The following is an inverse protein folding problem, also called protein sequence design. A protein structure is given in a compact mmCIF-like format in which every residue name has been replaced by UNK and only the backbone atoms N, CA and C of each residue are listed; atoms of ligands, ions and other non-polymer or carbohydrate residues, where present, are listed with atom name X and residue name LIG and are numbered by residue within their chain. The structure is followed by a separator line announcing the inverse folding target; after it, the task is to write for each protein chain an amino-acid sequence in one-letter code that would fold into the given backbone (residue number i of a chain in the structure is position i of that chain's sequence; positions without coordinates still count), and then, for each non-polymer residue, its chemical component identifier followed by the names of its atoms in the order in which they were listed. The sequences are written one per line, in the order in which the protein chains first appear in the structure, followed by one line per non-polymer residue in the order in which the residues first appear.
data_IF_392728029461
#
_entry.id   IF_392728029461
#
_cell.length_a   1.000
_cell.length_b   1.000
_cell.length_c   1.000
_cell.angle_alpha   90.00
_cell.angle_beta   90.00
_cell.angle_gamma   90.00
#
_symmetry.space_group_name_H-M   'P 1'
#
loop_
_entity.id
_entity.type
_entity.pdbx_description
1 polymer ?
#
# COMPACT_ATOMS: atom_id res chain seq x y z
N UNK A 1 -13.94 6.02 -13.22
CA UNK A 1 -12.81 6.43 -11.81
C UNK A 1 -12.10 5.44 -11.76
N UNK A 2 -10.85 6.00 -11.21
CA UNK A 2 -9.78 4.28 -10.27
C UNK A 2 -9.81 4.80 -9.06
N UNK A 3 -10.56 3.41 -8.27
CA UNK A 3 -10.45 2.67 -7.35
C UNK A 3 -9.13 2.58 -6.65
N UNK A 4 -9.07 2.79 -5.04
CA UNK A 4 -7.78 2.07 -4.61
C UNK A 4 -8.65 2.22 -3.17
N UNK A 5 -7.43 0.58 -2.88
CA UNK A 5 -7.95 0.43 -1.38
C UNK A 5 -6.88 0.54 -0.72
N UNK A 6 -7.03 1.09 0.78
CA UNK A 6 -6.59 1.08 1.76
C UNK A 6 -6.30 0.44 3.04
N UNK A 7 -5.76 -0.77 2.91
CA UNK A 7 -6.20 -1.88 4.06
C UNK A 7 -4.85 -1.14 5.60
N UNK A 8 -6.15 -1.16 6.14
CA UNK A 8 -5.57 -0.56 7.84
C UNK A 8 -5.65 -1.89 9.05
N UNK A 9 -4.85 -2.42 8.84
CA UNK A 9 -4.98 -3.31 10.24
C UNK A 9 -4.16 -2.80 11.94
N UNK A 10 -5.11 -2.84 12.90
CA UNK A 10 -4.36 -2.12 13.92
C UNK A 10 -2.25 -2.13 14.11
N UNK A 11 -2.28 -0.96 14.29
CA UNK A 11 -0.63 -0.57 14.47
C UNK A 11 0.03 -0.32 12.90
N UNK A 12 -0.83 -0.26 12.18
CA UNK A 12 -0.44 0.62 10.67
C UNK A 12 0.25 1.90 11.09
N UNK A 13 1.16 1.92 10.29
CA UNK A 13 2.09 3.44 10.30
C UNK A 13 1.12 4.53 9.28
N UNK A 14 0.57 5.29 10.73
CA UNK A 14 -0.18 6.17 10.21
C UNK A 14 0.24 7.26 8.74
N UNK A 15 1.26 7.57 8.89
CA UNK A 15 1.50 8.79 7.99
C UNK A 15 2.08 8.51 6.67
N UNK A 16 2.54 6.95 6.77
CA UNK A 16 2.41 6.32 5.45
C UNK A 16 1.12 6.15 4.72
N UNK A 17 0.14 5.68 5.40
CA UNK A 17 -1.43 5.28 5.28
C UNK A 17 -2.28 7.06 4.86
N UNK A 18 -2.02 8.42 5.68
CA UNK A 18 -2.31 9.22 5.51
C UNK A 18 -2.08 10.14 4.27
N UNK A 19 -0.51 10.71 3.87
CA UNK A 19 0.11 10.73 2.90
C UNK A 19 -0.61 10.26 1.60
N UNK A 20 -0.66 8.54 1.52
CA UNK A 20 -0.84 8.08 0.08
C UNK A 20 -2.47 8.55 0.00
N UNK A 21 -3.33 8.26 0.86
CA UNK A 21 -4.88 8.70 0.53
C UNK A 21 -5.01 9.95 0.21
N UNK A 22 -4.36 11.19 1.28
CA UNK A 22 -4.40 12.59 0.94
C UNK A 22 -4.17 12.92 -0.80
N UNK A 23 -2.65 12.70 -1.08
CA UNK A 23 -2.56 12.34 -2.33
C UNK A 23 -3.36 12.10 -3.24
N UNK A 24 -3.77 10.88 -2.84
CA UNK A 24 -5.10 10.25 -4.35
C UNK A 24 -5.87 10.94 -4.37
N UNK A 25 -6.35 10.83 -3.26
CA UNK A 25 -7.50 11.79 -3.53
C UNK A 25 -7.53 13.52 -4.10
N UNK A 26 -6.31 14.28 -3.99
CA UNK A 26 -6.06 15.41 -4.58
C UNK A 26 -6.21 15.36 -5.70
N UNK A 27 -5.45 14.08 -6.39
CA UNK A 27 -5.89 13.77 -8.04
C UNK A 27 -7.11 12.97 -8.04
N UNK A 28 -8.08 13.57 -7.93
CA UNK A 28 -9.22 12.70 -8.00
C UNK A 28 -9.35 11.14 -8.11
N UNK A 29 -8.56 10.27 -7.41
CA UNK A 29 -8.62 9.39 -7.53
C UNK A 29 -9.16 8.71 -6.58
N UNK A 30 -10.59 7.94 -6.27
CA UNK A 30 -11.39 7.51 -5.29
C UNK A 30 -10.48 6.67 -4.20
N UNK A 31 -10.62 6.83 -3.26
CA UNK A 31 -9.71 5.80 -2.16
C UNK A 31 -11.00 5.47 -0.93
N UNK A 32 -11.32 4.14 -0.84
CA UNK A 32 -11.48 3.71 0.04
C UNK A 32 -11.01 2.61 1.23
N UNK A 33 -11.26 3.44 2.46
CA UNK A 33 -10.17 2.83 3.81
C UNK A 33 -10.52 1.27 4.18
N UNK A 34 -9.88 0.34 4.38
CA UNK A 34 -10.32 -1.11 4.82
C UNK A 34 -9.72 -1.29 5.77
N UNK A 35 -10.75 -1.51 6.92
CA UNK A 35 -10.39 -1.51 8.28
C UNK A 35 -10.07 -3.14 8.14
N UNK A 36 -8.94 -4.06 8.60
CA UNK A 36 -8.48 -5.54 9.00
C UNK A 36 -8.71 -6.10 9.84
N UNK A 37 -10.37 -5.39 10.35
CA UNK A 37 -10.19 -5.88 11.47
C UNK A 37 -12.01 -6.20 11.77
N UNK A 38 -12.64 -6.44 12.96
CA UNK A 38 -13.87 -6.85 13.01
C UNK A 38 -15.08 -5.54 12.87
N UNK A 39 -14.17 -4.43 12.84
CA UNK A 39 -14.74 -3.00 13.76
C UNK A 39 -13.73 -2.02 12.48
N UNK A 40 -14.45 -0.60 12.14
CA UNK A 40 -14.14 0.05 11.71
C UNK A 40 -13.29 1.28 11.70
N UNK A 41 -13.37 0.92 13.33
CA UNK A 41 -12.43 1.70 14.57
C UNK A 41 -10.99 1.07 14.08
N UNK A 42 -10.16 1.71 13.77
CA UNK A 42 -8.48 1.30 13.79
C UNK A 42 -7.80 2.01 14.97
N UNK A 43 -6.65 1.76 15.63
CA UNK A 43 -5.62 2.44 16.04
C UNK A 43 -4.62 2.34 15.56
N UNK A 44 -3.77 2.97 15.05
CA UNK A 44 -2.66 3.56 14.42
C UNK A 44 -1.22 2.97 15.46
N UNK A 45 0.29 2.98 14.63
CA UNK A 45 1.17 2.51 15.49
C UNK A 45 1.37 3.67 16.18
N UNK A 46 1.18 4.58 16.29
CA UNK A 46 1.55 5.84 17.54
C UNK A 46 0.48 6.32 18.18
N UNK A 47 -0.83 4.90 18.30
CA UNK A 47 -2.10 5.46 18.58
C UNK A 47 -2.73 6.38 18.75
N UNK A 48 -3.04 6.90 17.40
CA UNK A 48 -3.72 7.85 16.76
C UNK A 48 -5.29 6.75 16.31
N UNK A 49 -6.58 7.18 17.12
CA UNK A 49 -7.62 6.40 15.93
C UNK A 49 -8.18 6.76 14.88
N UNK A 50 -8.62 6.01 13.99
CA UNK A 50 -9.21 6.04 12.65
C UNK A 50 -10.19 5.36 12.66
N UNK A 51 -11.21 5.77 11.63
CA UNK A 51 -12.16 5.49 11.35
C UNK A 51 -12.06 4.84 10.11
N UNK A 52 -12.29 3.91 9.01
CA UNK A 52 -12.09 3.28 7.89
C UNK A 52 -13.31 3.38 7.14
N UNK A 53 -13.51 3.75 6.11
CA UNK A 53 -14.97 3.78 5.44
C UNK A 53 -15.82 2.49 5.27
N UNK A 54 -15.05 1.31 5.55
CA UNK A 54 -15.84 -0.22 5.46
C UNK A 54 -14.90 -0.98 6.37
N UNK A 55 -15.08 -2.74 6.57
CA UNK A 55 -14.51 -3.17 7.12
C UNK A 55 -13.74 -4.33 5.75
N UNK A 56 -12.86 -4.75 5.93
CA UNK A 56 -12.21 -5.82 4.70
C UNK A 56 -13.51 -6.40 3.99
N UNK A 57 -13.83 -7.63 5.33
CA UNK A 57 -15.55 -8.43 4.92
C UNK A 57 -16.17 -7.57 4.37
N UNK A 58 -16.50 -6.16 4.44
CA UNK A 58 -17.79 -5.72 3.65
C UNK A 58 -17.40 -6.05 2.62
N UNK A 59 -15.81 -5.70 1.81
CA UNK A 59 -15.72 -5.68 0.48
C UNK A 59 -14.45 -6.89 0.16
N UNK A 60 -14.93 -8.00 0.78
CA UNK A 60 -13.96 -9.03 0.06
C UNK A 60 -14.51 -9.55 -1.26
N UNK A 61 -15.50 -9.20 -1.97
CA UNK A 61 -15.47 -9.73 -3.08
C UNK A 61 -15.25 -8.73 -4.03
N UNK A 62 -15.21 -7.21 -3.78
CA UNK A 62 -15.07 -5.92 -4.51
C UNK A 62 -13.47 -6.18 -5.16
N UNK A 63 -12.88 -6.19 -7.00
CA UNK A 63 -12.07 -5.47 -7.16
C UNK A 63 -11.54 -4.00 -7.49
N UNK A 64 -10.65 -3.46 -6.87
CA UNK A 64 -10.22 -2.03 -6.84
C UNK A 64 -9.28 -1.88 -8.19
N UNK A 65 -8.81 -0.99 -8.43
CA UNK A 65 -7.56 -0.98 -9.44
C UNK A 65 -6.34 -1.12 -8.70
N UNK A 66 -6.17 -0.54 -7.41
CA UNK A 66 -5.00 -0.93 -6.86
C UNK A 66 -5.38 -1.18 -5.42
N UNK A 67 -4.95 -2.05 -4.57
CA UNK A 67 -4.62 -1.75 -3.28
C UNK A 67 -3.46 -1.42 -2.37
N UNK A 68 -3.36 -0.50 -1.50
CA UNK A 68 -2.55 0.02 -0.91
C UNK A 68 -2.11 -0.76 0.83
N UNK A 69 -0.87 -1.25 1.33
CA UNK A 69 -0.68 -1.75 2.16
C UNK A 69 0.23 -1.27 2.91
N UNK A 70 -0.19 -0.06 3.98
CA UNK A 70 0.90 0.55 4.63
C UNK A 70 2.13 -0.35 5.45
N UNK A 71 2.84 -0.16 6.21
CA UNK A 71 3.58 -0.44 7.13
C UNK A 71 3.06 -0.48 8.52
N UNK A 72 4.48 -0.25 9.61
CA UNK A 72 4.07 -0.33 10.87
C UNK A 72 4.54 -1.68 11.20
N UNK A 73 5.15 -1.69 12.12
CA UNK A 73 6.13 -2.70 13.02
C UNK A 73 5.05 -3.71 12.98
N UNK A 74 3.41 -3.61 13.81
CA UNK A 74 2.64 -4.55 14.67
C UNK A 74 1.54 -4.96 13.17
N UNK A 75 1.44 -3.51 11.96
CA UNK A 75 0.29 -3.58 11.41
C UNK A 75 0.84 -3.94 10.10
N UNK A 76 2.08 -4.54 9.34
CA UNK A 76 1.92 -5.31 8.70
C UNK A 76 2.24 -6.93 9.71
N UNK A 77 2.74 -7.18 10.36
CA UNK A 77 2.11 -8.50 10.98
C UNK A 77 1.18 -8.76 10.64
N UNK A 78 0.43 -7.67 11.52
CA UNK A 78 -1.23 -8.10 11.34
C UNK A 78 -2.04 -8.79 10.01
N UNK A 79 -1.49 -7.45 8.97
CA UNK A 79 -2.04 -7.87 7.74
C UNK A 79 -1.15 -9.15 6.95
N UNK A 80 0.10 -9.55 7.63
CA UNK A 80 0.77 -10.93 6.70
C UNK A 80 -0.04 -11.87 7.53
N UNK A 81 -0.83 -12.23 8.99
CA UNK A 81 -1.22 -13.35 9.61
C UNK A 81 -2.96 -13.58 9.71
N UNK A 82 -3.48 -12.18 8.37
CA UNK A 82 -4.77 -12.46 8.01
C UNK A 82 -5.00 -12.82 6.50
N UNK A 83 -5.46 -14.33 7.12
CA UNK A 83 -6.05 -15.25 5.86
C UNK A 83 -6.66 -14.09 5.03
N UNK A 84 -7.93 -13.30 5.41
CA UNK A 84 -8.88 -12.96 4.32
C UNK A 84 -7.39 -11.75 3.80
N UNK A 85 -6.69 -10.75 4.38
CA UNK A 85 -5.95 -9.85 3.51
C UNK A 85 -5.34 -10.68 2.31
N UNK A 86 -4.47 -11.91 2.57
CA UNK A 86 -4.04 -12.82 2.14
C UNK A 86 -4.76 -13.12 0.22
N UNK A 87 -5.77 -13.76 1.03
CA UNK A 87 -7.05 -14.06 -0.44
C UNK A 87 -7.54 -12.97 -0.81
N UNK A 88 -7.60 -11.54 -0.06
CA UNK A 88 -7.58 -10.44 -1.02
C UNK A 88 -6.35 -9.96 -2.18
N UNK A 89 -5.37 -9.67 -1.24
CA UNK A 89 -4.11 -9.66 -1.87
C UNK A 89 -3.91 -10.61 -3.54
N UNK A 90 -4.22 -11.95 -3.18
CA UNK A 90 -4.12 -12.90 -4.17
C UNK A 90 -5.04 -12.49 -4.89
N UNK A 91 -6.53 -12.71 -4.80
CA UNK A 91 -7.17 -12.10 -6.01
C UNK A 91 -6.84 -11.15 -6.60
N UNK A 92 -6.60 -9.83 -6.29
CA UNK A 92 -5.86 -8.16 -6.60
C UNK A 92 -5.03 -9.08 -8.01
N UNK A 93 -4.21 -9.52 -7.41
CA UNK A 93 -2.72 -9.86 -8.50
C UNK A 93 -3.09 -10.80 -9.59
N UNK A 94 -4.53 -11.88 -8.96
CA UNK A 94 -4.58 -13.01 -10.33
C UNK A 94 -5.37 -11.62 -11.21
N UNK A 95 -6.19 -10.79 -10.81
CA UNK A 95 -7.05 -9.79 -11.80
C UNK A 95 -5.93 -8.75 -12.51
N UNK A 96 -4.47 -8.98 -12.65
CA UNK A 96 -4.20 -7.97 -12.50
C UNK A 96 -4.09 -6.46 -12.29
N UNK A 97 -4.13 -6.08 -11.08
CA UNK A 97 -4.76 -5.10 -9.94
C UNK A 97 -3.67 -5.02 -9.57
N UNK A 98 -2.99 -3.39 -9.45
CA UNK A 98 -1.98 -2.96 -8.83
C UNK A 98 -1.51 -3.40 -7.07
N UNK A 99 -0.93 -4.17 -7.02
CA UNK A 99 -0.94 -4.45 -5.53
C UNK A 99 1.08 -3.61 -4.70
N UNK A 100 0.34 -2.50 -3.90
CA UNK A 100 1.28 -1.35 -3.69
C UNK A 100 1.72 -1.61 -2.11
N UNK A 101 2.38 -1.93 -2.13
CA UNK A 101 3.32 -2.27 -0.47
C UNK A 101 4.23 -1.29 -0.18
N UNK A 102 3.88 -0.58 0.96
CA UNK A 102 5.22 0.25 1.42
C UNK A 102 5.77 -0.07 2.57
N UNK A 103 7.15 0.38 3.09
CA UNK A 103 7.63 0.04 4.08
C UNK A 103 8.07 -1.78 4.86
N UNK A 104 7.37 -1.92 5.57
CA UNK A 104 7.41 -3.45 6.39
C UNK A 104 6.52 -3.85 5.69
N UNK A 105 5.49 -4.01 4.60
CA UNK A 105 4.67 -4.44 4.11
C UNK A 105 4.79 -5.47 3.00
N UNK A 106 6.14 -4.90 2.00
CA UNK A 106 6.14 -5.73 1.50
C UNK A 106 6.85 -7.33 1.66
N UNK A 107 7.83 -6.86 2.24
CA UNK A 107 8.76 -7.90 2.96
C UNK A 107 7.83 -9.04 3.64
N UNK A 108 6.98 -8.55 4.81
CA UNK A 108 6.12 -9.58 5.75
C UNK A 108 4.83 -9.72 5.05
N UNK A 109 4.22 -8.93 4.48
CA UNK A 109 2.90 -9.49 3.55
C UNK A 109 2.93 -10.26 2.45
N UNK A 110 3.98 -9.32 1.30
CA UNK A 110 4.00 -10.29 0.39
C UNK A 110 4.72 -11.50 0.36
N UNK A 111 6.19 -11.06 1.03
CA UNK A 111 7.78 -11.96 1.16
C UNK A 111 6.91 -13.16 1.97
N UNK A 112 6.58 -12.54 3.15
CA UNK A 112 5.79 -13.73 4.31
C UNK A 112 5.24 -14.82 3.75
N UNK A 113 3.87 -14.36 2.65
CA UNK A 113 3.25 -15.45 2.26
C UNK A 113 3.28 -16.20 0.57
N UNK A 114 4.78 -15.54 0.75
CA UNK A 114 5.07 -16.36 -1.14
C UNK A 114 4.45 -15.66 -2.23
N UNK A 115 3.97 -14.33 -2.21
CA UNK A 115 3.47 -13.48 -2.90
C UNK A 115 4.29 -12.53 -3.74
N UNK A 116 5.49 -12.69 -4.17
CA UNK A 116 6.43 -11.47 -4.87
C UNK A 116 6.37 -12.20 -6.13
N UNK A 117 6.45 -13.53 -6.46
CA UNK A 117 6.62 -14.22 -7.73
C UNK A 117 7.44 -13.85 -8.37
N UNK A 118 8.55 -13.70 -7.82
CA UNK A 118 10.21 -13.05 -8.47
C UNK A 118 10.36 -11.78 -8.65
N UNK A 119 9.20 -11.03 -8.37
CA UNK A 119 9.50 -9.48 -9.00
C UNK A 119 10.43 -8.87 -8.25
N UNK A 120 10.44 -7.83 -8.62
CA UNK A 120 12.06 -6.91 -7.79
C UNK A 120 10.57 -6.13 -6.83
N UNK A 121 11.18 -5.93 -5.82
CA UNK A 121 10.51 -4.93 -4.70
C UNK A 121 11.80 -4.43 -3.90
N UNK A 122 11.25 -3.42 -2.88
CA UNK A 122 11.69 -2.65 -2.05
C UNK A 122 11.26 -2.85 -0.73
N UNK A 123 12.13 -3.06 0.46
CA UNK A 123 11.25 -2.87 1.62
C UNK A 123 12.35 -2.26 2.88
N UNK A 124 11.34 -1.47 3.84
CA UNK A 124 12.28 -1.13 5.00
C UNK A 124 13.48 -2.04 5.68
N UNK A 125 14.32 -1.15 5.95
CA UNK A 125 15.29 -1.98 6.93
C UNK A 125 16.24 -3.25 6.19
N UNK A 126 16.58 -4.01 7.21
CA UNK A 126 17.14 -5.49 6.50
C UNK A 126 16.16 -6.50 6.30
N UNK A 127 15.10 -6.75 6.10
CA UNK A 127 13.65 -7.11 6.40
C UNK A 127 13.67 -8.04 4.80
N UNK A 128 14.24 -7.68 3.83
CA UNK A 128 14.73 -8.75 2.69
C UNK A 128 15.33 -9.51 2.51
N UNK A 129 16.60 -9.41 4.17
CA UNK A 129 17.33 -11.47 4.12
C UNK A 129 16.38 -12.39 4.80
N UNK A 130 15.02 -12.02 5.09
CA UNK A 130 14.05 -13.22 5.21
C UNK A 130 12.86 -13.60 4.33
N UNK A 131 13.28 -12.71 3.08
CA UNK A 131 12.63 -13.08 1.48
C UNK A 131 12.90 -14.53 1.04
N UNK A 132 12.36 -14.75 0.08
CA UNK A 132 13.20 -16.31 -0.54
C UNK A 132 12.29 -15.72 -2.37
N UNK A 133 11.03 -15.11 -2.46
CA UNK A 133 10.59 -15.49 -3.77
C UNK A 133 10.18 -13.85 -4.37
N UNK A 134 11.44 -13.10 -3.93
CA UNK A 134 11.77 -11.79 -4.79
C UNK A 134 13.25 -10.96 -5.10
N UNK A 135 13.42 -10.60 -5.63
CA UNK A 135 14.68 -9.25 -5.72
C UNK A 135 14.66 -8.10 -5.31
N UNK A 136 15.19 -8.19 -3.94
CA UNK A 136 15.61 -7.01 -3.26
C UNK A 136 16.23 -5.99 -4.12
N UNK A 137 15.46 -4.71 -4.45
CA UNK A 137 16.19 -3.46 -5.12
C UNK A 137 16.24 -2.34 -4.02
N UNK A 138 17.34 -1.88 -3.51
CA UNK A 138 17.45 -0.71 -2.46
C UNK A 138 17.27 0.69 -3.85
N UNK A 139 15.81 1.26 -3.60
CA UNK A 139 15.58 2.28 -4.22
C UNK A 139 14.32 3.40 -3.54
N UNK A 140 13.93 4.37 -3.46
CA UNK A 140 13.35 4.94 -2.76
C UNK A 140 11.30 4.13 -3.44
N UNK A 141 11.36 3.60 -4.37
CA UNK A 141 10.31 3.01 -5.21
C UNK A 141 10.47 2.08 -6.45
N UNK A 142 9.93 0.71 -6.14
CA UNK A 142 10.48 0.09 -6.58
C UNK A 142 8.86 -0.30 -8.03
N UNK A 143 8.62 -0.55 -9.18
CA UNK A 143 7.98 -1.01 -10.02
C UNK A 143 8.11 -2.26 -10.66
N UNK A 144 7.63 -2.89 -10.44
CA UNK A 144 7.70 -4.54 -11.44
C UNK A 144 6.67 -5.22 -12.03
N UNK A 145 6.00 -5.22 -13.09
CA UNK A 145 4.41 -5.62 -13.70
C UNK A 145 3.63 -4.64 -13.03
N UNK A 146 2.51 -5.04 -12.15
CA UNK A 146 1.62 -4.50 -11.31
C UNK A 146 2.14 -4.56 -10.16
N UNK A 147 3.16 -4.90 -9.20
CA UNK A 147 3.43 -4.33 -7.76
C UNK A 147 4.58 -3.08 -8.19
N UNK A 148 4.04 -2.20 -6.78
CA UNK A 148 4.66 -1.14 -6.74
C UNK A 148 4.77 -1.12 -5.30
N UNK A 149 6.66 -1.01 -4.94
CA UNK A 149 6.30 -1.14 -3.39
C UNK A 149 7.51 0.07 -3.29
N UNK A 150 7.06 0.32 -1.81
CA UNK A 150 7.64 1.96 -1.44
C UNK A 150 8.81 1.64 0.06
N UNK A 151 10.13 2.11 -0.07
CA UNK A 151 10.65 2.17 0.65
C UNK A 151 10.11 2.05 2.29
N UNK A 152 9.92 2.75 2.60
CA UNK A 152 9.07 3.61 3.78
C UNK A 152 8.72 4.96 4.35
N UNK A 153 8.65 5.71 5.08
CA UNK A 153 7.90 6.39 5.83
C UNK A 153 8.67 7.96 4.89
N UNK A 154 9.81 7.78 4.40
CA UNK A 154 10.40 8.94 4.09
C UNK A 154 10.57 9.29 2.37
N UNK A 155 9.90 7.94 1.91
CA UNK A 155 9.48 7.89 0.77
C UNK A 155 8.05 7.66 0.66
N UNK A 156 7.10 8.08 1.13
CA UNK A 156 5.84 7.95 1.39
C UNK A 156 5.21 8.84 0.13
N UNK A 157 5.74 10.17 -0.29
CA UNK A 157 5.19 11.10 -1.48
C UNK A 157 5.66 10.61 -2.64
N UNK A 158 7.06 10.06 -2.54
CA UNK A 158 7.28 9.56 -3.91
C UNK A 158 6.34 8.26 -4.19
N UNK A 159 5.95 7.52 -3.35
CA UNK A 159 5.14 5.85 -3.68
C UNK A 159 3.85 6.52 -4.29
N UNK A 160 3.45 7.40 -2.89
CA UNK A 160 2.31 7.99 -3.77
C UNK A 160 1.73 8.53 -4.97
N UNK A 161 3.02 9.46 -5.07
CA UNK A 161 3.19 10.30 -6.74
C UNK A 161 3.07 8.87 -7.81
N UNK A 162 3.84 8.57 -7.42
CA UNK A 162 4.27 7.12 -8.28
C UNK A 162 3.04 6.36 -8.63
N UNK A 163 2.31 5.54 -7.54
CA UNK A 163 1.19 5.06 -7.50
C UNK A 163 -0.46 6.01 -8.54
N UNK A 164 -0.55 7.24 -8.12
CA UNK A 164 -1.30 7.81 -8.86
C UNK A 164 -0.59 8.15 -10.24
N UNK A 165 0.17 8.67 -10.48
CA UNK A 165 0.65 8.55 -12.07
C UNK A 165 0.54 7.01 -12.85
N UNK A 166 1.03 5.91 -12.22
CA UNK A 166 0.90 4.61 -12.61
C UNK A 166 -0.78 3.98 -12.75
N UNK A 167 -1.62 5.05 -12.12
CA UNK A 167 -3.12 4.75 -12.33
C UNK A 167 -3.86 5.65 -13.49
N UNK A 168 -3.84 6.80 -13.60
CA UNK A 168 -3.95 8.23 -14.58
C UNK A 168 -3.16 8.02 -15.36
N UNK A 169 -2.43 7.82 -15.72
CA UNK A 169 -1.48 6.79 -17.17
C UNK A 169 -0.88 8.18 -17.76
N UNK A 170 -0.84 9.50 -16.58
CA UNK A 170 -0.41 10.80 -17.07
C UNK A 170 0.33 11.32 -16.10
N UNK A 171 1.92 11.69 -16.16
CA UNK A 171 2.62 12.36 -15.06
C UNK A 171 2.40 13.77 -15.17
N UNK A 172 2.31 14.39 -16.13
CA UNK A 172 1.81 15.94 -16.00
C UNK A 172 0.72 16.58 -15.02
N UNK A 173 -0.52 16.14 -14.53
CA UNK A 173 -1.49 16.42 -13.34
C UNK A 173 -0.49 16.20 -12.04
N UNK A 174 0.49 14.99 -11.58
CA UNK A 174 0.97 14.54 -10.80
C UNK A 174 1.61 15.48 -10.44
N UNK A 175 2.79 15.99 -11.27
CA UNK A 175 3.77 16.38 -11.46
C UNK A 175 3.63 18.03 -11.05
N UNK A 176 2.31 18.64 -11.69
CA UNK A 176 1.59 20.02 -11.43
C UNK A 176 1.08 19.90 -9.88
N UNK A 177 0.85 18.89 -9.54
CA UNK A 177 0.57 18.64 -7.97
C UNK A 177 1.33 18.72 -6.80
N UNK A 178 2.64 18.17 -7.24
CA UNK A 178 3.38 18.01 -6.58
C UNK A 178 4.10 19.53 -6.25
N UNK A 179 4.45 20.00 -7.47
CA UNK A 179 4.84 21.38 -7.12
C UNK A 179 4.20 22.05 -6.30
N UNK A 180 2.66 22.03 -6.63
CA UNK A 180 1.58 22.65 -5.76
C UNK A 180 1.97 22.50 -4.05
N UNK A 181 2.29 21.68 -4.09
CA UNK A 181 1.98 21.01 -2.58
C UNK A 181 3.69 21.54 -2.03
N UNK A 182 4.40 22.11 -2.75
CA UNK A 182 6.42 22.38 -2.76
C UNK A 182 6.95 20.81 -2.60
N UNK A 183 6.30 19.92 -3.36
CA UNK A 183 7.30 18.57 -3.20
C UNK A 183 7.72 18.17 -4.34
N UNK A 184 8.93 17.95 -4.09
CA UNK A 184 9.80 17.64 -5.52
C UNK A 184 10.20 16.48 -6.06
N UNK A 185 9.14 16.11 -6.89
CA UNK A 185 8.86 15.14 -7.55
C UNK A 185 9.76 14.64 -8.58
#
# INVERSE_FOLDING_TARGET
MKKVAVLLAPGFEEAEAIITIDILRRLEIEVETLACADTRAVVSYHAIPLVADSTLSERQATLFDAIVLPGGPQGSVNLAASSDVVQFVKAHDAAGKLICPICSAAARVLGGNNLLNGRRYVCSGDLYQQVQDGEYVDAPVVEDGNLISGKGLGHAFDFAFTLAARLLGDEKPVRDHADHIYYRW
#
